data_IF_744785340972
#
_entry.id   IF_744785340972
#
_cell.length_a   1.000
_cell.length_b   1.000
_cell.length_c   1.000
_cell.angle_alpha   90.00
_cell.angle_beta   90.00
_cell.angle_gamma   90.00
#
_symmetry.space_group_name_H-M   'P 1'
#
loop_
_entity.id
_entity.type
_entity.pdbx_description
1 polymer ?
#
# COMPACT_ATOMS: atom_id res chain seq x y z
N UNK A 1 -77.20 -0.33 25.77
CA UNK A 1 -76.39 -0.52 24.52
C UNK A 1 -75.60 1.04 24.33
N UNK A 2 -74.25 0.92 24.62
CA UNK A 2 -74.21 2.38 25.14
C UNK A 2 -73.70 3.71 23.82
N UNK A 3 -74.31 4.88 23.60
CA UNK A 3 -73.97 5.56 22.92
C UNK A 3 -72.34 6.19 22.79
N UNK A 4 -71.51 5.97 21.87
CA UNK A 4 -70.20 6.93 21.35
C UNK A 4 -70.43 8.18 20.67
N UNK A 5 -70.77 9.23 21.58
CA UNK A 5 -70.80 10.39 21.46
C UNK A 5 -69.95 11.14 20.16
N UNK A 6 -69.89 12.13 19.75
CA UNK A 6 -69.03 12.66 18.64
C UNK A 6 -67.88 13.29 19.05
N UNK A 7 -67.68 13.56 20.56
CA UNK A 7 -66.34 13.80 21.02
C UNK A 7 -65.02 13.10 20.61
N UNK A 8 -65.23 12.38 20.91
CA UNK A 8 -64.42 11.01 19.89
C UNK A 8 -63.49 11.25 18.98
N UNK A 9 -64.54 11.99 17.68
CA UNK A 9 -64.11 11.99 16.87
C UNK A 9 -63.05 12.88 15.99
N UNK A 10 -63.21 14.15 16.86
CA UNK A 10 -62.29 15.63 16.95
C UNK A 10 -60.87 14.96 17.63
N UNK A 11 -60.72 14.23 18.67
CA UNK A 11 -59.60 13.64 19.45
C UNK A 11 -58.78 12.70 18.35
N UNK A 12 -59.18 11.99 17.60
CA UNK A 12 -58.98 11.01 16.47
C UNK A 12 -58.23 11.68 15.60
N UNK A 13 -58.79 13.16 15.16
CA UNK A 13 -58.21 13.53 14.63
C UNK A 13 -57.29 14.55 14.62
N UNK A 14 -57.30 14.87 15.42
CA UNK A 14 -56.23 15.56 16.65
C UNK A 14 -54.87 14.63 16.27
N UNK A 15 -55.17 13.74 16.80
CA UNK A 15 -53.90 12.07 16.95
C UNK A 15 -53.25 11.87 16.03
N UNK A 16 -54.10 12.25 14.97
CA UNK A 16 -53.78 11.36 13.40
C UNK A 16 -52.48 12.57 12.89
N UNK A 17 -53.25 13.76 13.17
CA UNK A 17 -52.63 15.54 12.45
C UNK A 17 -51.01 15.48 13.09
N UNK A 18 -50.93 15.44 14.53
CA UNK A 18 -49.80 15.43 14.75
C UNK A 18 -48.78 14.04 14.79
N UNK A 19 -49.56 12.82 14.66
CA UNK A 19 -48.21 11.64 14.39
C UNK A 19 -48.09 11.92 12.69
N UNK A 20 -48.86 12.32 11.99
CA UNK A 20 -48.11 12.87 10.61
C UNK A 20 -47.47 14.35 10.52
N UNK A 21 -47.68 15.02 11.50
CA UNK A 21 -46.23 15.82 11.40
C UNK A 21 -44.83 15.94 11.59
N UNK A 22 -45.47 14.77 13.18
CA UNK A 22 -43.88 13.76 13.68
C UNK A 22 -43.51 13.17 12.86
N UNK A 23 -43.89 12.14 11.63
CA UNK A 23 -43.40 11.31 11.08
C UNK A 23 -42.76 12.31 9.87
N UNK A 24 -43.34 13.42 9.35
CA UNK A 24 -42.86 14.43 8.32
C UNK A 24 -41.68 14.92 8.95
N UNK A 25 -41.55 15.56 10.05
CA UNK A 25 -40.12 15.95 10.90
C UNK A 25 -39.22 14.97 11.14
N UNK A 26 -39.55 13.99 11.33
CA UNK A 26 -38.85 12.79 11.78
C UNK A 26 -38.04 12.53 10.31
N UNK A 27 -38.75 12.65 8.79
CA UNK A 27 -38.38 11.62 7.54
C UNK A 27 -37.26 13.17 7.19
N UNK A 28 -38.14 14.25 7.32
CA UNK A 28 -37.21 15.75 6.95
C UNK A 28 -35.65 15.88 7.75
N UNK A 29 -35.74 15.47 9.35
CA UNK A 29 -34.52 15.46 10.34
C UNK A 29 -33.68 14.25 9.42
N UNK A 30 -34.06 13.26 8.83
CA UNK A 30 -33.36 11.96 8.88
C UNK A 30 -32.57 12.11 7.28
N UNK A 31 -33.35 12.84 6.59
CA UNK A 31 -32.87 13.53 4.85
C UNK A 31 -32.07 14.49 5.19
N UNK A 32 -32.13 15.46 6.26
CA UNK A 32 -31.10 15.70 6.23
C UNK A 32 -29.85 15.73 7.08
N UNK A 33 -30.01 14.35 8.41
CA UNK A 33 -28.72 13.51 8.37
C UNK A 33 -28.19 13.04 7.60
N UNK A 34 -28.79 12.35 6.55
CA UNK A 34 -28.50 11.51 5.20
C UNK A 34 -27.48 12.50 4.91
N UNK A 35 -27.75 13.72 4.28
CA UNK A 35 -26.69 14.38 3.17
C UNK A 35 -25.85 15.14 4.27
N UNK A 36 -25.48 15.32 5.69
CA UNK A 36 -24.58 15.74 6.61
C UNK A 36 -23.83 14.51 6.54
N UNK A 37 -24.01 13.36 6.08
CA UNK A 37 -23.13 11.95 6.56
C UNK A 37 -22.02 11.91 5.05
N UNK A 38 -22.58 12.74 3.83
CA UNK A 38 -21.53 12.23 2.68
C UNK A 38 -20.19 13.00 2.55
N UNK A 39 -19.99 13.99 3.68
CA UNK A 39 -18.63 14.51 3.54
C UNK A 39 -17.84 14.02 4.79
N UNK A 40 -17.63 12.33 4.75
CA UNK A 40 -16.63 11.58 4.66
C UNK A 40 -15.57 12.09 3.67
N UNK A 41 -14.06 13.02 4.08
CA UNK A 41 -12.72 13.10 3.34
C UNK A 41 -12.46 11.84 2.84
N UNK A 42 -12.76 10.88 1.98
CA UNK A 42 -12.35 9.68 1.08
C UNK A 42 -11.11 9.90 1.41
N UNK A 43 -10.92 8.26 2.18
CA UNK A 43 -9.57 8.30 2.96
C UNK A 43 -8.53 7.93 1.91
N UNK A 44 -7.24 8.72 2.12
CA UNK A 44 -6.22 8.64 0.74
C UNK A 44 -5.87 7.21 1.08
N UNK A 45 -5.79 6.54 0.02
CA UNK A 45 -5.11 4.75 0.32
C UNK A 45 -3.24 5.02 -0.59
N UNK A 46 -2.73 4.24 0.25
CA UNK A 46 -1.66 4.01 -0.88
C UNK A 46 -1.84 2.46 -1.83
N UNK A 47 -1.30 2.41 -2.75
CA UNK A 47 -0.90 1.42 -3.49
C UNK A 47 -0.59 -0.23 -2.75
N UNK A 48 -1.90 -0.96 -2.69
CA UNK A 48 -1.93 -2.20 -1.98
C UNK A 48 -1.56 -3.41 -3.14
N UNK A 49 -2.26 -3.54 -3.97
CA UNK A 49 -2.16 -4.35 -5.12
C UNK A 49 -2.97 -3.67 -6.77
N UNK A 50 -2.78 -4.32 -7.33
CA UNK A 50 -3.04 -3.66 -8.85
C UNK A 50 -3.87 -4.50 -9.77
N UNK A 51 -5.28 -3.85 -10.18
CA UNK A 51 -5.81 -4.61 -11.08
C UNK A 51 -5.42 -5.00 -12.36
N UNK A 52 -4.97 -6.61 -12.39
CA UNK A 52 -4.40 -7.01 -13.65
C UNK A 52 -5.13 -8.28 -14.36
N UNK A 53 -5.01 -8.57 -15.75
CA UNK A 53 -5.66 -9.13 -16.55
C UNK A 53 -4.35 -10.29 -16.83
N UNK A 54 -3.63 -9.73 -16.72
CA UNK A 54 -2.43 -10.78 -16.81
C UNK A 54 -1.51 -10.94 -15.81
N UNK A 55 -0.97 -11.93 -15.82
CA UNK A 55 -0.35 -12.84 -14.42
C UNK A 55 0.89 -11.93 -14.37
N UNK A 56 1.18 -10.72 -14.32
CA UNK A 56 2.02 -9.98 -13.88
C UNK A 56 2.05 -9.64 -11.79
N UNK A 57 3.16 -9.90 -11.80
CA UNK A 57 3.15 -9.27 -9.97
C UNK A 57 4.57 -8.57 -9.61
N UNK A 58 4.46 -8.11 -8.41
CA UNK A 58 5.97 -7.43 -8.47
C UNK A 58 6.62 -8.02 -6.86
N UNK A 59 7.40 -8.23 -6.87
CA UNK A 59 8.63 -8.74 -5.82
C UNK A 59 9.33 -7.88 -5.42
N UNK A 60 9.05 -7.06 -3.56
CA UNK A 60 10.33 -6.21 -3.23
C UNK A 60 10.66 -6.21 -1.95
N UNK A 61 11.35 -5.76 -1.88
CA UNK A 61 12.89 -5.90 -0.34
C UNK A 61 12.74 -4.28 0.22
N UNK A 62 12.56 -4.96 1.41
CA UNK A 62 12.68 -3.30 2.40
C UNK A 62 14.05 -3.57 2.77
N UNK A 63 14.98 -2.45 3.02
CA UNK A 63 16.17 -2.34 3.78
C UNK A 63 16.60 -1.51 4.55
N UNK A 64 16.25 -2.00 5.60
CA UNK A 64 16.43 -0.60 6.65
C UNK A 64 17.95 -1.28 7.82
N UNK A 65 18.10 -2.91 7.66
CA UNK A 65 18.88 -3.05 8.59
C UNK A 65 19.93 -4.34 7.97
N UNK A 66 21.36 -4.28 8.32
CA UNK A 66 22.14 -4.98 7.49
C UNK A 66 22.29 -5.12 5.79
N UNK A 67 23.38 -5.61 5.85
CA UNK A 67 23.67 -6.20 3.84
C UNK A 67 23.65 -7.22 3.55
N UNK A 68 23.80 -8.10 4.56
CA UNK A 68 24.51 -9.68 4.41
C UNK A 68 23.96 -10.83 3.56
N UNK A 69 22.92 -10.85 3.58
CA UNK A 69 22.13 -11.27 2.38
C UNK A 69 21.69 -10.68 1.23
N UNK A 70 21.81 -9.33 0.82
CA UNK A 70 22.13 -8.49 -0.27
C UNK A 70 22.62 -9.02 -1.61
N UNK A 71 23.80 -9.67 -1.74
CA UNK A 71 24.74 -10.46 -2.84
C UNK A 71 23.84 -11.69 -2.90
N UNK A 72 23.54 -12.11 -2.27
CA UNK A 72 23.03 -13.44 -2.42
C UNK A 72 21.07 -13.29 -3.08
N UNK A 73 20.66 -12.48 -2.35
CA UNK A 73 19.56 -12.32 -3.05
C UNK A 73 19.89 -11.45 -4.65
N UNK A 74 20.59 -10.62 -5.16
CA UNK A 74 20.92 -9.86 -6.08
C UNK A 74 21.23 -11.24 -7.13
N UNK A 75 22.03 -12.19 -6.78
CA UNK A 75 22.81 -13.19 -7.65
C UNK A 75 21.46 -14.12 -7.97
N UNK A 76 20.83 -14.48 -6.94
CA UNK A 76 19.85 -15.11 -6.90
C UNK A 76 18.40 -14.59 -8.23
N UNK A 77 18.31 -13.44 -8.14
CA UNK A 77 17.08 -12.85 -9.29
C UNK A 77 17.95 -12.69 -10.73
N UNK A 78 19.43 -12.83 -10.73
CA UNK A 78 20.19 -13.01 -11.91
C UNK A 78 20.13 -14.25 -12.47
N UNK A 79 20.09 -15.42 -11.13
CA UNK A 79 19.71 -16.57 -11.80
C UNK A 79 18.29 -16.84 -12.61
N UNK A 80 17.67 -16.40 -11.97
CA UNK A 80 15.89 -16.44 -12.62
C UNK A 80 15.29 -15.44 -13.16
N UNK A 81 16.39 -13.96 -13.82
CA UNK A 81 16.52 -13.29 -14.90
C UNK A 81 15.24 -11.64 -14.27
N UNK A 82 15.23 -12.43 -13.00
CA UNK A 82 13.93 -11.18 -12.12
C UNK A 82 14.54 -9.43 -12.10
N UNK A 83 13.73 -8.59 -12.44
CA UNK A 83 13.85 -7.14 -11.89
C UNK A 83 13.09 -7.00 -10.91
N UNK A 84 13.15 -6.12 -10.08
CA UNK A 84 12.40 -6.16 -8.87
C UNK A 84 12.66 -4.66 -8.07
N UNK A 85 11.87 -4.18 -7.09
CA UNK A 85 12.20 -3.19 -6.11
C UNK A 85 13.07 -3.02 -4.93
N UNK A 86 13.71 -2.52 -4.59
CA UNK A 86 13.98 -2.06 -3.08
C UNK A 86 14.07 -0.89 -2.69
N UNK A 87 13.42 -1.05 -1.38
CA UNK A 87 13.11 0.28 -0.58
C UNK A 87 13.93 0.30 0.38
N UNK A 88 14.79 1.46 0.29
CA UNK A 88 15.93 1.70 1.03
C UNK A 88 15.72 2.94 1.87
N UNK A 89 16.37 2.94 3.27
CA UNK A 89 16.33 3.85 4.41
C UNK A 89 17.39 4.33 3.96
N UNK A 90 17.55 5.99 4.10
CA UNK A 90 18.68 6.82 4.21
C UNK A 90 19.84 6.35 4.53
N UNK A 91 20.02 6.12 5.71
CA UNK A 91 21.47 5.83 6.73
C UNK A 91 21.67 4.16 6.32
N UNK A 92 20.99 3.14 5.86
CA UNK A 92 21.62 2.24 4.83
C UNK A 92 22.33 2.66 3.43
N UNK A 93 21.31 3.50 3.03
CA UNK A 93 22.21 4.15 1.16
C UNK A 93 23.93 4.71 2.19
N UNK A 94 23.59 5.47 3.22
CA UNK A 94 25.23 5.75 3.57
C UNK A 94 26.03 4.64 4.24
N UNK A 95 25.69 3.78 4.53
CA UNK A 95 26.54 2.83 5.39
C UNK A 95 26.71 1.73 4.46
N UNK A 96 26.08 1.37 3.12
CA UNK A 96 26.22 0.80 2.08
C UNK A 96 26.18 1.36 0.56
N UNK A 97 26.98 2.14 0.41
CA UNK A 97 27.14 3.04 -1.08
C UNK A 97 27.49 2.25 -2.50
N UNK A 98 28.35 0.92 -2.03
CA UNK A 98 28.36 -0.04 -2.76
C UNK A 98 26.74 -1.13 -2.82
N UNK A 99 26.39 -1.71 -2.25
CA UNK A 99 25.45 -2.31 -2.53
C UNK A 99 24.17 -1.71 -3.12
N UNK A 100 24.05 0.04 -2.94
CA UNK A 100 23.39 0.87 -3.59
C UNK A 100 23.28 0.80 -4.94
N UNK A 101 24.83 1.30 -5.25
CA UNK A 101 25.52 0.72 -6.60
C UNK A 101 24.80 -0.29 -7.47
N UNK A 102 25.53 -1.87 -6.57
CA UNK A 102 24.99 -2.53 -7.29
C UNK A 102 23.81 -3.23 -7.51
N UNK A 103 22.80 -2.81 -6.34
CA UNK A 103 21.56 -3.32 -6.81
C UNK A 103 20.98 -2.50 -8.14
N UNK A 104 21.50 -1.05 -8.33
CA UNK A 104 21.07 -0.01 -9.53
C UNK A 104 21.89 -0.79 -10.65
N UNK A 105 22.90 -1.00 -10.91
CA UNK A 105 23.95 -1.78 -11.90
C UNK A 105 23.13 -3.47 -12.72
N UNK A 106 23.02 -4.17 -11.55
CA UNK A 106 22.13 -5.19 -11.82
C UNK A 106 20.59 -4.79 -12.82
N UNK A 107 20.14 -3.44 -12.40
CA UNK A 107 19.11 -2.93 -13.34
C UNK A 107 17.50 -2.97 -12.31
N UNK A 108 17.79 -3.27 -11.18
CA UNK A 108 16.77 -3.49 -10.32
C UNK A 108 16.17 -1.61 -9.68
N UNK A 109 15.03 -1.93 -9.81
CA UNK A 109 14.23 -0.48 -9.04
C UNK A 109 14.60 -0.08 -7.93
N UNK A 110 14.87 1.18 -7.42
CA UNK A 110 15.00 1.99 -6.11
C UNK A 110 14.22 2.39 -5.62
N UNK A 111 13.61 2.15 -5.22
CA UNK A 111 12.25 3.37 -3.76
C UNK A 111 12.79 4.06 -2.67
N UNK A 112 12.18 4.99 -2.03
CA UNK A 112 12.37 5.30 -1.14
C UNK A 112 11.80 5.19 0.10
N UNK A 113 12.54 4.34 1.63
CA UNK A 113 11.75 3.97 3.03
C UNK A 113 12.37 5.25 3.90
N UNK A 114 12.12 6.16 3.56
CA UNK A 114 12.72 7.91 4.70
C UNK A 114 13.90 7.69 5.01
N UNK A 115 14.23 8.51 5.73
CA UNK A 115 15.25 8.89 6.20
C UNK A 115 15.85 7.90 7.41
N UNK A 116 15.27 8.10 8.24
CA UNK A 116 15.15 7.90 9.95
C UNK A 116 14.60 6.49 10.23
N UNK A 117 13.68 6.47 9.78
CA UNK A 117 12.70 5.00 9.69
C UNK A 117 11.32 5.27 10.41
N UNK A 118 11.02 6.66 10.89
CA UNK A 118 10.13 6.62 11.81
C UNK A 118 8.79 6.04 11.81
N UNK A 119 7.37 6.32 12.57
CA UNK A 119 5.96 6.42 12.46
C UNK A 119 5.76 7.38 11.62
N UNK A 120 5.69 7.66 10.19
CA UNK A 120 6.07 8.91 9.31
C UNK A 120 4.45 9.61 9.35
N UNK A 121 3.46 8.66 9.72
CA UNK A 121 2.26 9.47 10.55
C UNK A 121 2.17 10.43 11.19
N UNK A 122 2.95 10.32 12.27
CA UNK A 122 3.43 11.28 13.68
C UNK A 122 3.95 12.31 13.43
N UNK A 123 4.41 12.92 12.29
CA UNK A 123 5.34 13.60 11.18
C UNK A 123 4.63 15.15 10.85
N UNK A 124 4.53 16.20 11.26
CA UNK A 124 4.64 17.09 10.27
C UNK A 124 4.50 16.95 9.11
N UNK A 125 4.14 18.02 8.22
CA UNK A 125 4.62 17.63 6.30
C UNK A 125 5.68 18.17 6.19
N UNK A 126 6.14 19.05 6.78
CA UNK A 126 7.36 19.63 6.64
C UNK A 126 8.83 18.60 6.86
N UNK A 127 8.70 17.74 7.92
CA UNK A 127 9.08 16.81 8.52
C UNK A 127 8.56 15.46 7.29
N UNK A 128 7.73 15.21 6.97
CA UNK A 128 7.67 14.10 5.69
C UNK A 128 8.37 14.71 4.63
N UNK A 129 8.26 15.90 3.98
CA UNK A 129 9.12 16.43 3.15
C UNK A 129 10.47 16.16 3.21
N UNK A 130 10.98 16.75 4.35
CA UNK A 130 12.18 16.67 4.71
C UNK A 130 13.06 14.55 4.60
N UNK A 131 12.41 13.87 5.44
CA UNK A 131 12.68 12.48 5.03
C UNK A 131 12.49 12.20 3.73
N UNK A 132 11.61 12.39 3.10
CA UNK A 132 11.53 11.77 1.86
C UNK A 132 12.79 12.48 0.85
N UNK A 133 12.54 13.93 0.64
CA UNK A 133 13.66 14.41 -0.03
C UNK A 133 15.26 14.15 -0.03
N UNK A 134 15.88 14.01 1.77
CA UNK A 134 17.04 14.03 1.62
C UNK A 134 17.23 12.30 1.61
N UNK A 135 16.59 11.61 1.92
CA UNK A 135 16.17 9.77 1.17
C UNK A 135 16.61 9.80 -0.30
N UNK A 136 15.95 10.66 -0.68
CA UNK A 136 15.68 10.50 -2.29
C UNK A 136 17.22 11.14 -2.97
N UNK A 137 17.34 12.24 -2.37
CA UNK A 137 18.62 12.73 -2.82
C UNK A 137 20.17 12.15 -2.57
N UNK A 138 19.86 11.36 -1.46
CA UNK A 138 21.15 10.73 -1.26
C UNK A 138 21.23 9.71 -2.20
N UNK A 139 19.73 8.31 -2.67
CA UNK A 139 20.08 7.78 -3.63
C UNK A 139 20.21 8.39 -4.97
N UNK A 140 20.00 9.45 -5.25
CA UNK A 140 20.26 10.30 -6.36
C UNK A 140 21.80 10.44 -6.45
N UNK A 141 22.30 10.59 -5.36
CA UNK A 141 24.12 10.95 -5.64
C UNK A 141 24.97 9.80 -6.13
N UNK A 142 24.44 8.81 -5.79
CA UNK A 142 24.87 7.25 -6.29
C UNK A 142 24.64 6.85 -7.76
N UNK A 143 23.06 6.84 -7.83
CA UNK A 143 22.31 6.09 -8.74
C UNK A 143 22.25 7.20 -9.95
N UNK A 144 22.58 8.66 -10.01
CA UNK A 144 21.77 9.15 -10.94
C UNK A 144 20.35 9.45 -11.13
N UNK A 145 19.65 8.48 -10.45
CA UNK A 145 18.16 8.71 -10.83
C UNK A 145 17.45 9.00 -9.39
N UNK A 146 16.25 9.78 -9.42
CA UNK A 146 15.60 9.94 -7.88
C UNK A 146 14.37 8.96 -7.95
N UNK A 147 14.54 8.26 -6.49
CA UNK A 147 13.24 7.22 -6.77
C UNK A 147 11.89 8.10 -6.79
N UNK A 148 10.88 7.44 -7.55
CA UNK A 148 9.38 7.66 -7.92
C UNK A 148 8.36 6.93 -6.54
N UNK A 149 9.17 6.12 -6.47
CA UNK A 149 8.07 5.36 -5.26
C UNK A 149 8.75 5.63 -3.61
N UNK A 150 7.58 5.55 -2.77
CA UNK A 150 7.84 5.44 -1.61
C UNK A 150 7.12 4.63 -0.69
N UNK A 151 7.79 3.56 0.27
CA UNK A 151 6.97 2.61 0.72
C UNK A 151 7.19 3.47 2.94
N UNK A 152 6.33 3.96 3.44
CA UNK A 152 6.34 4.30 4.56
C UNK A 152 6.76 3.06 5.77
N UNK A 153 7.77 2.98 6.25
CA UNK A 153 8.04 2.68 7.10
C UNK A 153 7.29 2.08 8.55
N UNK A 154 6.90 0.51 8.60
CA UNK A 154 6.61 -0.32 9.45
C UNK A 154 5.03 -0.42 9.04
N UNK A 155 4.60 0.09 7.78
CA UNK A 155 3.30 0.36 6.76
C UNK A 155 2.53 1.48 7.55
N UNK A 156 3.05 2.52 8.24
CA UNK A 156 2.92 3.03 9.34
C UNK A 156 2.07 4.64 8.16
N UNK A 157 0.68 4.79 8.06
CA UNK A 157 0.43 5.93 7.39
C UNK A 157 -0.62 6.98 7.61
N UNK A 158 -1.03 8.39 7.53
CA UNK A 158 -2.50 8.90 7.18
C UNK A 158 -2.92 9.46 6.26
N UNK A 159 -3.46 10.24 5.95
CA UNK A 159 -3.76 10.94 4.77
C UNK A 159 -2.83 12.00 4.54
N UNK A 160 -2.38 12.75 5.51
CA UNK A 160 -1.11 13.53 5.26
C UNK A 160 -0.17 13.00 4.53
N UNK A 161 0.34 11.80 4.64
CA UNK A 161 1.38 11.51 4.36
C UNK A 161 1.41 10.88 3.25
N UNK A 162 -0.05 10.56 2.72
CA UNK A 162 0.10 10.11 1.41
C UNK A 162 0.04 11.32 0.42
N UNK A 163 -0.72 12.61 1.19
CA UNK A 163 -0.88 13.59 0.30
C UNK A 163 0.53 14.56 0.11
N UNK A 164 1.67 14.50 1.54
CA UNK A 164 2.88 14.81 0.84
C UNK A 164 3.70 14.25 0.21
N UNK A 165 3.43 13.26 0.21
CA UNK A 165 4.63 11.60 -0.61
C UNK A 165 4.46 12.24 -1.91
N UNK A 166 2.80 12.16 -2.45
CA UNK A 166 2.78 12.50 -3.63
C UNK A 166 2.92 14.09 -4.18
N UNK A 167 3.02 14.99 -3.52
CA UNK A 167 3.07 16.45 -3.60
C UNK A 167 5.02 16.69 -4.07
N UNK A 168 5.46 15.59 -3.02
CA UNK A 168 7.19 15.10 -3.04
C UNK A 168 7.58 14.36 -4.87
N UNK A 169 6.33 13.94 -5.64
CA UNK A 169 6.65 13.52 -6.81
C UNK A 169 6.56 11.57 -6.54
N UNK A 170 6.36 11.31 -5.50
CA UNK A 170 6.11 10.12 -4.76
C UNK A 170 4.70 9.03 -5.20
N UNK A 171 4.70 7.97 -6.06
CA UNK A 171 3.54 7.18 -5.23
C UNK A 171 3.99 6.17 -4.26
N UNK A 172 2.83 5.87 -3.21
CA UNK A 172 2.78 5.72 -1.99
C UNK A 172 2.69 4.03 -2.18
N UNK A 173 3.22 3.03 -2.16
CA UNK A 173 3.64 1.62 -1.79
C UNK A 173 3.20 0.88 -0.59
N UNK A 174 2.88 -0.25 -0.73
CA UNK A 174 2.04 -1.25 0.90
C UNK A 174 2.47 -2.52 -0.36
N UNK A 175 1.97 -3.29 0.38
CA UNK A 175 1.81 -4.86 0.30
C UNK A 175 0.45 -5.52 0.35
N UNK A 176 0.21 -6.41 -0.52
CA UNK A 176 -1.07 -7.16 0.05
C UNK A 176 -0.69 -8.75 0.31
N UNK A 177 0.22 -8.95 0.00
CA UNK A 177 1.41 -10.48 0.37
C UNK A 177 2.10 -10.06 1.39
N UNK A 178 2.50 -9.87 2.60
CA UNK A 178 3.58 -10.33 3.73
C UNK A 178 4.03 -11.53 3.47
N UNK A 179 5.39 -11.73 3.26
CA UNK A 179 6.31 -12.40 3.22
C UNK A 179 5.95 -13.52 4.51
N UNK A 180 6.03 -12.64 5.50
CA UNK A 180 6.45 -12.86 7.11
C UNK A 180 7.53 -13.47 7.06
N UNK A 181 8.97 -13.28 6.24
CA UNK A 181 10.05 -13.79 6.43
C UNK A 181 10.68 -13.18 7.77
N UNK A 182 11.02 -12.16 8.08
CA UNK A 182 10.81 -11.29 9.57
C UNK A 182 10.88 -12.10 10.80
N UNK A 183 9.77 -12.57 10.73
CA UNK A 183 9.41 -13.87 11.87
C UNK A 183 10.45 -15.40 11.95
N UNK A 184 11.37 -15.59 11.13
CA UNK A 184 11.98 -16.59 10.88
C UNK A 184 11.68 -17.84 11.11
N UNK A 185 10.23 -18.00 10.74
CA UNK A 185 9.77 -19.41 10.89
C UNK A 185 10.24 -20.50 10.30
N UNK A 186 11.36 -20.31 9.81
CA UNK A 186 11.89 -21.58 8.58
C UNK A 186 11.39 -20.95 7.10
N UNK A 187 11.89 -21.51 6.38
CA UNK A 187 11.65 -21.75 4.75
C UNK A 187 10.88 -21.76 4.17
N UNK A 188 9.98 -22.83 4.60
CA UNK A 188 8.28 -23.42 3.97
C UNK A 188 7.44 -22.43 4.25
N UNK A 189 7.56 -21.50 5.63
CA UNK A 189 5.96 -20.71 6.31
C UNK A 189 6.24 -19.75 5.27
N UNK A 190 7.66 -19.01 4.55
CA UNK A 190 7.38 -17.86 3.77
C UNK A 190 7.03 -18.44 2.43
N UNK A 191 7.21 -19.84 1.73
CA UNK A 191 7.17 -20.20 0.66
C UNK A 191 5.50 -20.13 0.44
N UNK A 192 4.42 -21.08 1.57
CA UNK A 192 3.62 -21.32 1.59
C UNK A 192 2.47 -20.17 1.65
N UNK A 193 2.61 -19.24 2.37
CA UNK A 193 2.20 -17.74 2.44
C UNK A 193 2.42 -17.24 1.38
N UNK A 194 3.90 -17.12 0.59
CA UNK A 194 3.53 -15.72 -0.55
C UNK A 194 2.70 -17.01 -1.79
N UNK A 195 2.77 -18.34 -1.83
CA UNK A 195 2.08 -18.99 -3.46
C UNK A 195 0.74 -19.24 -2.94
N UNK A 196 0.24 -19.09 -1.58
CA UNK A 196 -0.96 -19.55 -1.44
C UNK A 196 -2.06 -18.10 -1.63
N UNK A 197 -1.71 -16.74 -1.38
CA UNK A 197 -1.99 -15.87 -1.05
C UNK A 197 -2.00 -14.41 -2.77
N UNK A 198 -0.71 -15.48 -3.38
CA UNK A 198 -0.17 -14.39 -4.63
C UNK A 198 -1.36 -14.31 -5.70
N UNK A 199 -1.53 -13.16 -6.41
CA UNK A 199 -2.85 -13.16 -7.14
C UNK A 199 -2.29 -12.24 -8.56
N UNK A 200 -2.74 -11.94 -9.75
CA UNK A 200 -2.78 -11.26 -10.61
C UNK A 200 -2.49 -9.91 -10.21
N UNK A 201 -1.63 -9.19 -10.39
CA UNK A 201 -1.02 -7.83 -9.53
C UNK A 201 -0.99 -7.51 -8.43
N UNK A 202 -0.54 -8.73 -7.17
CA UNK A 202 0.13 -8.44 -6.28
C UNK A 202 1.25 -7.98 -6.29
N UNK A 203 1.84 -7.04 -4.76
CA UNK A 203 2.70 -6.91 -4.26
C UNK A 203 3.66 -7.55 -3.50
N UNK A 204 4.55 -8.00 -3.16
CA UNK A 204 4.72 -8.73 -2.22
C UNK A 204 5.94 -8.19 -1.48
N UNK A 205 5.82 -8.08 -0.03
CA UNK A 205 7.05 -7.72 0.92
C UNK A 205 7.94 -8.55 1.58
N UNK A 206 9.58 -8.66 1.37
CA UNK A 206 10.27 -9.48 1.96
C UNK A 206 11.30 -8.12 2.77
N UNK A 207 12.29 -8.82 3.18
CA UNK A 207 13.21 -8.12 3.46
C UNK A 207 15.10 -8.82 3.31
N UNK A 208 15.90 -7.74 3.40
CA UNK A 208 17.18 -7.58 2.54
C UNK A 208 18.05 -8.65 3.62
N UNK A 209 17.35 -8.80 4.78
CA UNK A 209 18.36 -9.23 5.91
C UNK A 209 17.80 -10.70 6.42
N UNK A 210 16.26 -11.05 5.95
CA UNK A 210 16.12 -11.96 6.57
C UNK A 210 16.68 -13.49 6.44
N UNK A 211 16.81 -14.27 7.34
CA UNK A 211 17.97 -15.21 7.75
C UNK A 211 17.76 -16.53 6.86
N UNK A 212 16.63 -16.82 6.28
CA UNK A 212 16.45 -17.76 5.39
C UNK A 212 16.02 -17.28 3.89
N UNK A 213 16.39 -16.24 3.49
CA UNK A 213 16.55 -15.81 2.22
C UNK A 213 17.15 -16.60 1.21
N UNK A 214 18.15 -17.10 1.41
CA UNK A 214 18.80 -18.49 0.43
C UNK A 214 18.13 -19.14 -0.31
N UNK A 215 17.41 -20.02 1.25
CA UNK A 215 17.17 -20.94 0.76
C UNK A 215 15.33 -21.04 0.25
N UNK A 216 14.60 -19.69 0.68
CA UNK A 216 13.23 -19.52 0.63
C UNK A 216 12.92 -18.96 -0.76
N UNK A 217 14.27 -18.18 -1.39
CA UNK A 217 13.85 -16.93 -2.51
C UNK A 217 14.21 -18.12 -3.83
N UNK A 218 14.97 -18.92 -4.40
CA UNK A 218 14.91 -19.49 -5.12
C UNK A 218 13.15 -20.69 -5.34
N UNK A 219 13.09 -21.00 -4.34
CA UNK A 219 11.76 -21.76 -4.01
C UNK A 219 10.76 -20.89 -4.29
N UNK A 220 10.34 -19.65 -3.85
CA UNK A 220 9.41 -19.05 -4.26
C UNK A 220 9.13 -18.62 -5.31
N UNK A 221 10.32 -18.04 -6.51
CA UNK A 221 10.69 -17.85 -7.44
C UNK A 221 10.50 -18.84 -8.83
N UNK A 222 10.90 -19.97 -8.39
CA UNK A 222 10.41 -21.22 -9.08
C UNK A 222 8.92 -21.46 -8.87
N UNK A 223 8.05 -21.51 -8.06
CA UNK A 223 6.70 -21.50 -8.06
C UNK A 223 6.12 -20.59 -8.77
N UNK A 224 6.62 -19.70 -8.71
CA UNK A 224 5.52 -18.48 -8.85
C UNK A 224 5.82 -18.22 -11.22
N UNK A 225 7.31 -18.68 -11.05
CA UNK A 225 7.63 -18.61 -12.39
C UNK A 225 7.10 -20.02 -13.30
N UNK A 226 6.71 -21.09 -12.36
CA UNK A 226 5.91 -22.35 -12.80
C UNK A 226 4.32 -21.79 -12.66
N UNK A 227 3.67 -21.69 -11.87
CA UNK A 227 2.59 -20.62 -11.81
C UNK A 227 2.15 -19.53 -13.22
N UNK A 228 2.91 -19.37 -13.80
CA UNK A 228 2.81 -18.45 -14.57
C UNK A 228 2.45 -17.12 -14.62
N UNK A 229 3.35 -16.54 -13.63
CA UNK A 229 3.54 -15.23 -13.20
C UNK A 229 4.70 -14.79 -13.84
N UNK A 230 4.94 -13.75 -13.97
CA UNK A 230 6.04 -12.70 -14.45
C UNK A 230 6.23 -11.79 -13.76
N UNK A 231 7.33 -11.29 -12.78
CA UNK A 231 7.54 -10.63 -12.02
C UNK A 231 8.36 -9.74 -12.33
N UNK A 232 7.84 -8.28 -12.21
CA UNK A 232 8.32 -6.81 -12.65
C UNK A 232 8.32 -5.98 -11.67
N UNK A 233 9.33 -5.15 -11.81
CA UNK A 233 9.42 -3.92 -11.09
C UNK A 233 8.00 -3.30 -10.93
N UNK A 234 7.68 -2.21 -9.31
CA UNK A 234 6.73 -1.91 -9.24
C UNK A 234 6.33 -1.02 -10.08
N UNK A 235 7.01 -0.02 -10.47
CA UNK A 235 6.45 0.90 -11.72
C UNK A 235 6.41 0.37 -12.95
N UNK A 236 6.32 -0.99 -13.49
CA UNK A 236 5.72 -1.66 -14.28
C UNK A 236 4.81 -2.31 -14.44
N UNK A 237 4.05 -2.56 -12.70
CA UNK A 237 2.86 -3.29 -12.30
C UNK A 237 2.31 -1.95 -12.51
N UNK A 238 2.43 -0.81 -11.61
CA UNK A 238 1.39 0.30 -11.69
C UNK A 238 1.08 0.87 -12.72
N UNK A 239 -0.10 1.57 -12.29
CA UNK A 239 -0.59 2.61 -13.30
C UNK A 239 -0.08 3.75 -13.02
N UNK A 240 0.21 4.67 -13.62
CA UNK A 240 0.99 5.97 -13.28
C UNK A 240 0.00 6.98 -13.70
N UNK A 241 -1.04 7.26 -14.45
CA UNK A 241 -2.02 7.66 -14.51
C UNK A 241 -3.36 7.24 -14.59
N UNK A 242 -4.29 7.96 -14.92
CA UNK A 242 -5.70 7.75 -15.11
C UNK A 242 -6.43 5.93 -14.30
N UNK A 243 -6.38 5.78 -12.98
CA UNK A 243 -6.57 5.09 -12.22
C UNK A 243 -7.07 5.66 -10.61
N UNK A 244 -8.05 4.80 -10.20
CA UNK A 244 -8.22 5.11 -8.65
C UNK A 244 -7.90 4.50 -8.03
N UNK A 245 -8.19 4.35 -6.93
CA UNK A 245 -7.53 3.42 -5.72
C UNK A 245 -9.16 3.10 -4.77
N UNK A 246 -9.18 1.56 -4.96
CA UNK A 246 -11.00 1.26 -4.53
C UNK A 246 -10.46 1.21 -2.62
N UNK A 247 -11.24 1.12 -1.74
CA UNK A 247 -11.09 0.79 -0.31
C UNK A 247 -10.23 -0.06 0.58
N UNK A 248 -9.83 -0.88 -0.87
CA UNK A 248 -8.94 -1.56 0.00
C UNK A 248 -7.14 -1.75 -0.58
N UNK A 249 -7.05 -0.56 -1.08
CA UNK A 249 -5.76 -0.35 -1.57
C UNK A 249 -5.50 -0.97 -2.74
N UNK A 250 -6.76 -1.46 -4.19
CA UNK A 250 -6.97 -1.90 -4.94
C UNK A 250 -6.75 -0.95 -6.18
N UNK A 251 -5.29 -0.46 -7.07
CA UNK A 251 -5.22 0.31 -8.11
C UNK A 251 -6.23 -0.19 -8.94
N UNK A 252 -7.01 0.64 -9.78
CA UNK A 252 -8.00 0.37 -10.39
C UNK A 252 -7.89 1.14 -11.90
N UNK A 253 -7.66 0.68 -13.00
CA UNK A 253 -7.48 2.12 -13.99
C UNK A 253 -9.24 1.67 -14.48
N UNK A 254 -8.86 3.89 -14.93
CA UNK A 254 -10.26 4.13 -15.18
C UNK A 254 -10.04 4.23 -16.71
N UNK A 255 -10.47 3.10 -17.25
CA UNK A 255 -10.83 2.66 -18.61
C UNK A 255 -11.19 3.78 -19.35
N UNK A 256 -10.18 4.39 -20.15
CA UNK A 256 -10.72 5.39 -21.51
C UNK A 256 -11.77 4.73 -22.07
#
# INVERSE_FOLDING_TARGET
MTKEGPKYVGYRMIIVFFTVLLATVVIKTNKEFDSLNVFSPTKELPIYSVERKDKKIAISFDAAYGDEYTIDILDTLDKYKVKTTFFLVKFWVENFPNRVEEIHKRGHEIGNHSATHPNMSRLSPEQIAEELNSTGDEIAKITKVKPTLFRPPFGDYNDTLIREAKKNGYYTIQWDVDSIDWKELGTQSVVDVVTRNVKPGSIILFHNNAKYVREYLPLVLERLIADGYEIVPISELIHKQDFKIDSTGKQIPIKQ
#
